data_IF_249999807337
#
_entry.id   IF_249999807337
#
_cell.length_a   1.000
_cell.length_b   1.000
_cell.length_c   1.000
_cell.angle_alpha   90.00
_cell.angle_beta   90.00
_cell.angle_gamma   90.00
#
_symmetry.space_group_name_H-M   'P 1'
#
loop_
_entity.id
_entity.type
_entity.pdbx_description
1 polymer ?
#
# COMPACT_ATOMS: atom_id res chain seq x y z
N UNK A 1 34.48 -7.03 -7.18
CA UNK A 1 33.60 -7.01 -6.87
C UNK A 1 33.57 -6.37 -5.09
N UNK A 2 32.57 -5.13 -5.11
CA UNK A 2 32.80 -4.03 -4.77
C UNK A 2 32.26 -4.64 -2.72
N UNK A 3 33.03 -4.29 -1.79
CA UNK A 3 32.47 -5.14 -0.75
C UNK A 3 31.37 -4.32 0.10
N UNK A 4 30.87 -3.27 -0.54
CA UNK A 4 30.32 -2.49 -0.62
C UNK A 4 28.59 -3.06 -1.04
N UNK A 5 28.91 -3.58 -2.37
CA UNK A 5 27.72 -3.78 -2.99
C UNK A 5 27.17 -5.12 -2.59
N UNK A 6 28.26 -6.03 -2.53
CA UNK A 6 28.17 -7.33 -1.88
C UNK A 6 26.92 -7.41 -0.08
N UNK A 7 27.43 -6.56 0.11
CA UNK A 7 26.21 -6.10 1.54
C UNK A 7 25.06 -5.83 1.61
N UNK A 8 25.12 -4.62 0.08
CA UNK A 8 23.72 -4.51 -0.06
C UNK A 8 23.24 -5.13 -0.68
N UNK A 9 23.85 -5.82 -0.95
CA UNK A 9 22.63 -7.43 -2.00
C UNK A 9 22.39 -8.35 -0.75
N UNK A 10 23.29 -8.68 -0.08
CA UNK A 10 22.91 -9.63 1.16
C UNK A 10 21.98 -9.10 1.99
N UNK A 11 21.57 -7.42 1.98
CA UNK A 11 20.60 -7.12 3.37
C UNK A 11 19.65 -6.86 2.25
N UNK A 12 19.44 -6.90 0.77
CA UNK A 12 18.12 -6.67 0.14
C UNK A 12 18.19 -8.19 0.07
N UNK A 13 18.59 -9.40 0.06
CA UNK A 13 17.71 -10.95 -0.16
C UNK A 13 17.64 -10.99 1.70
N UNK A 14 17.68 -10.92 2.58
CA UNK A 14 17.56 -10.82 4.06
C UNK A 14 16.51 -9.92 4.18
N UNK A 15 16.06 -9.11 3.87
CA UNK A 15 14.98 -8.08 3.48
C UNK A 15 13.93 -8.86 3.22
N UNK A 16 14.03 -9.38 2.06
CA UNK A 16 13.25 -10.33 1.18
C UNK A 16 12.22 -11.60 2.01
N UNK A 17 13.37 -11.98 2.52
CA UNK A 17 12.96 -13.03 3.22
C UNK A 17 12.24 -12.76 5.11
N UNK A 18 11.95 -11.27 5.51
CA UNK A 18 11.57 -10.90 6.78
C UNK A 18 9.98 -11.48 6.56
N UNK A 19 9.53 -11.70 8.26
CA UNK A 19 7.84 -12.45 7.78
C UNK A 19 7.20 -11.09 7.22
N UNK A 20 7.20 -10.29 7.80
CA UNK A 20 6.67 -8.70 8.05
C UNK A 20 6.65 -8.96 6.16
N UNK A 21 8.14 -8.88 5.56
CA UNK A 21 7.85 -8.08 4.19
C UNK A 21 6.83 -9.24 3.36
N UNK A 22 7.17 -10.33 3.82
CA UNK A 22 6.28 -11.96 3.18
C UNK A 22 5.15 -11.65 3.65
N UNK A 23 4.50 -11.17 4.77
CA UNK A 23 3.09 -10.94 5.04
C UNK A 23 2.79 -9.45 3.96
N UNK A 24 3.10 -8.63 3.96
CA UNK A 24 2.77 -7.39 3.08
C UNK A 24 2.88 -7.39 1.50
N UNK A 25 3.82 -8.73 0.77
CA UNK A 25 3.69 -8.79 -0.66
C UNK A 25 2.54 -9.89 -0.19
N UNK A 26 1.48 -10.69 0.64
CA UNK A 26 0.72 -11.68 0.32
C UNK A 26 -0.58 -10.66 0.39
N UNK A 27 -0.30 -9.46 1.28
CA UNK A 27 -1.63 -8.03 1.56
C UNK A 27 -1.67 -7.46 0.29
N UNK A 28 -0.60 -7.14 -0.21
CA UNK A 28 -0.35 -6.43 -1.30
C UNK A 28 -1.47 -7.37 -2.56
N UNK A 29 -0.81 -8.59 -3.06
CA UNK A 29 -1.44 -9.36 -3.77
C UNK A 29 -2.80 -9.58 -3.75
N UNK A 30 -3.16 -9.63 -2.30
CA UNK A 30 -4.91 -10.20 -2.58
C UNK A 30 -5.63 -8.65 -2.58
N UNK A 31 -4.93 -7.43 -2.13
CA UNK A 31 -5.68 -6.48 -2.31
C UNK A 31 -5.88 -5.83 -3.87
N UNK A 32 -4.43 -6.34 -4.62
CA UNK A 32 -4.65 -5.86 -6.39
C UNK A 32 -5.54 -6.69 -6.60
N UNK A 33 -5.69 -8.13 -6.14
CA UNK A 33 -7.03 -9.31 -6.73
C UNK A 33 -8.06 -8.97 -6.57
N UNK A 34 -8.52 -7.89 -4.97
CA UNK A 34 -9.96 -8.11 -4.40
C UNK A 34 -10.88 -6.99 -5.76
N UNK A 35 -11.86 -7.47 -6.13
CA UNK A 35 -12.79 -7.25 -7.38
C UNK A 35 -13.52 -5.95 -6.77
N UNK A 36 -13.89 -6.36 -5.64
CA UNK A 36 -14.50 -5.28 -5.11
C UNK A 36 -13.85 -3.58 -4.65
N UNK A 37 -12.90 -4.35 -4.15
CA UNK A 37 -11.88 -2.97 -3.51
C UNK A 37 -11.59 -2.11 -4.64
N UNK A 38 -11.01 -2.95 -6.28
CA UNK A 38 -10.85 -2.34 -7.76
C UNK A 38 -12.29 -2.21 -7.90
N UNK A 39 -13.53 -2.19 -7.80
CA UNK A 39 -14.65 -1.26 -8.48
C UNK A 39 -14.77 -0.33 -7.42
N UNK A 40 -14.85 0.00 -6.42
CA UNK A 40 -14.44 0.48 -5.39
C UNK A 40 -13.57 2.11 -5.60
N UNK A 41 -12.56 1.27 -5.98
CA UNK A 41 -11.56 2.58 -6.50
C UNK A 41 -11.85 2.73 -7.84
N UNK A 42 -12.26 2.24 -8.81
CA UNK A 42 -12.58 3.07 -10.16
C UNK A 42 -13.99 4.06 -9.64
N UNK A 43 -14.84 3.30 -9.15
CA UNK A 43 -15.82 4.64 -9.08
C UNK A 43 -15.73 5.59 -7.96
N UNK A 44 -14.60 5.51 -6.89
CA UNK A 44 -13.65 7.02 -6.37
C UNK A 44 -13.66 7.73 -7.51
N UNK A 45 -12.59 7.15 -8.77
CA UNK A 45 -11.72 7.99 -9.32
C UNK A 45 -12.93 8.50 -10.08
N UNK A 46 -13.80 8.10 -10.97
CA UNK A 46 -14.94 8.64 -11.20
C UNK A 46 -15.83 9.29 -10.48
N UNK A 47 -16.25 9.19 -9.74
CA UNK A 47 -16.61 10.38 -8.79
C UNK A 47 -16.25 11.79 -8.75
N UNK A 48 -14.38 11.43 -8.51
CA UNK A 48 -13.56 12.54 -8.23
C UNK A 48 -13.26 12.71 -9.83
N UNK A 49 -13.51 12.55 -11.03
CA UNK A 49 -13.39 13.38 -11.76
C UNK A 49 -14.82 14.20 -12.16
N UNK A 50 -15.91 13.29 -11.97
CA UNK A 50 -17.25 14.42 -11.98
C UNK A 50 -17.30 15.64 -10.95
N UNK A 51 -16.69 15.35 -10.09
CA UNK A 51 -16.64 16.52 -8.64
C UNK A 51 -15.71 17.61 -9.56
N UNK A 52 -14.55 17.33 -10.08
CA UNK A 52 -13.93 18.01 -10.80
C UNK A 52 -13.99 19.17 -12.11
N UNK A 53 -15.22 18.07 -12.69
CA UNK A 53 -16.11 19.05 -13.55
C UNK A 53 -17.07 19.61 -12.82
N UNK A 54 -17.57 19.74 -11.83
CA UNK A 54 -18.60 20.70 -11.08
C UNK A 54 -19.56 20.35 -10.57
N UNK A 55 -19.94 18.73 -11.12
CA UNK A 55 -21.18 17.71 -10.39
C UNK A 55 -21.22 18.11 -8.83
N UNK A 56 -22.26 17.81 -8.16
CA UNK A 56 -22.52 17.30 -6.88
C UNK A 56 -22.88 16.30 -6.76
N UNK A 57 -21.24 15.51 -6.52
CA UNK A 57 -21.39 14.02 -6.23
C UNK A 57 -20.63 13.57 -4.65
N UNK A 58 -20.57 14.72 -3.69
CA UNK A 58 -19.21 14.82 -2.85
C UNK A 58 -20.45 13.43 -1.85
N UNK A 59 -21.59 13.95 -1.28
CA UNK A 59 -21.93 12.90 -0.54
C UNK A 59 -21.70 11.40 -1.26
N UNK A 60 -22.14 11.07 -2.54
CA UNK A 60 -21.56 9.66 -3.07
C UNK A 60 -20.38 9.63 -2.57
N UNK A 61 -19.36 10.34 -3.08
CA UNK A 61 -18.45 10.59 -3.17
C UNK A 61 -17.76 10.07 -1.61
N UNK A 62 -17.87 10.51 -0.47
CA UNK A 62 -17.64 10.55 1.06
C UNK A 62 -18.47 9.02 1.27
N UNK A 63 -19.49 8.22 1.04
CA UNK A 63 -20.04 7.11 1.36
C UNK A 63 -19.31 5.69 0.73
N UNK A 64 -18.35 5.81 -0.36
CA UNK A 64 -17.82 5.11 -1.21
C UNK A 64 -16.40 4.94 -0.72
N UNK A 65 -15.71 6.37 -0.15
CA UNK A 65 -14.74 6.25 0.63
C UNK A 65 -14.63 6.07 1.34
N UNK A 66 -15.81 5.55 2.53
CA UNK A 66 -15.45 5.02 3.62
C UNK A 66 -15.76 3.72 3.44
N UNK A 67 -16.61 2.95 2.70
CA UNK A 67 -16.43 1.74 2.14
C UNK A 67 -14.98 1.27 2.33
N UNK A 68 -14.68 1.99 0.97
CA UNK A 68 -13.24 1.26 0.97
C UNK A 68 -12.18 1.47 1.98
N UNK A 69 -12.04 2.83 3.13
CA UNK A 69 -11.74 2.43 3.96
C UNK A 69 -11.45 1.42 5.37
N UNK A 70 -13.05 1.31 5.05
CA UNK A 70 -13.33 0.28 6.64
C UNK A 70 -13.21 -0.81 5.87
N UNK A 71 -12.98 -0.81 4.83
CA UNK A 71 -12.95 -2.77 4.07
C UNK A 71 -11.71 -2.91 4.95
N UNK A 72 -11.30 -4.19 5.91
CA UNK A 72 -10.37 -4.92 6.41
C UNK A 72 -8.79 -5.52 5.86
N UNK A 73 -9.18 -5.85 4.62
CA UNK A 73 -8.40 -5.89 3.70
C UNK A 73 -7.01 -4.43 3.72
N UNK A 74 -7.63 -3.31 3.13
CA UNK A 74 -7.50 -1.87 2.71
C UNK A 74 -6.90 -1.79 4.39
N UNK A 75 -7.62 -1.40 5.12
CA UNK A 75 -6.65 -1.56 6.66
C UNK A 75 -5.62 -2.47 6.88
N UNK A 76 -5.78 -3.97 6.90
CA UNK A 76 -4.64 -4.51 6.97
C UNK A 76 -3.20 -4.06 5.85
N UNK A 77 -3.83 -3.96 4.71
CA UNK A 77 -2.49 -3.38 3.86
C UNK A 77 -1.92 -2.34 3.94
N UNK A 78 -2.84 -1.10 4.64
CA UNK A 78 -2.13 0.28 5.02
C UNK A 78 -1.59 0.29 5.74
N UNK A 79 -1.51 -0.50 7.28
CA UNK A 79 -0.96 -1.10 8.66
C UNK A 79 0.47 -1.48 8.36
N UNK A 80 0.47 -2.37 7.48
CA UNK A 80 1.67 -3.65 7.18
C UNK A 80 2.43 -2.83 5.97
N UNK A 81 1.89 -1.60 5.01
CA UNK A 81 2.60 -0.89 4.25
C UNK A 81 3.80 0.19 5.45
N UNK A 82 2.74 0.92 5.83
CA UNK A 82 3.44 1.73 7.04
C UNK A 82 4.66 0.90 8.32
N UNK A 83 3.93 -0.58 8.27
CA UNK A 83 4.86 -0.72 9.49
C UNK A 83 6.39 -1.88 8.41
N UNK A 84 6.81 -1.21 7.20
CA UNK A 84 7.29 -2.05 6.50
C UNK A 84 7.90 -0.59 5.90
N UNK A 85 7.45 0.86 5.54
CA UNK A 85 8.29 1.80 5.18
C UNK A 85 9.28 2.38 6.67
N UNK A 86 8.23 2.42 7.88
CA UNK A 86 9.53 2.35 9.29
C UNK A 86 10.45 2.08 9.21
N UNK A 87 10.14 0.09 9.33
CA UNK A 87 11.50 -0.79 9.21
C UNK A 87 12.58 -0.46 8.40
N UNK A 88 12.08 0.11 6.81
CA UNK A 88 13.08 0.02 5.95
C UNK A 88 13.79 2.00 6.23
N UNK A 89 13.09 3.10 7.29
CA UNK A 89 13.64 3.77 7.45
C UNK A 89 14.56 4.06 8.59
N UNK A 90 14.32 3.01 9.54
CA UNK A 90 14.89 2.45 10.83
C UNK A 90 16.47 1.67 9.56
N UNK A 91 16.42 0.84 9.13
CA UNK A 91 17.72 0.53 8.62
C UNK A 91 18.35 1.48 8.09
N UNK A 92 17.96 2.64 7.15
CA UNK A 92 18.30 3.30 6.60
C UNK A 92 18.99 4.17 7.51
N UNK A 93 18.65 4.62 8.52
CA UNK A 93 19.61 5.23 9.30
C UNK A 93 20.34 4.72 10.14
N UNK A 94 20.77 3.69 9.73
CA UNK A 94 21.56 2.45 10.93
C UNK A 94 22.90 2.76 9.54
N UNK A 95 22.49 2.85 8.22
CA UNK A 95 23.35 2.53 7.42
C UNK A 95 24.09 4.27 6.66
N UNK A 96 23.44 5.48 6.86
CA UNK A 96 24.02 6.27 6.48
C UNK A 96 24.39 7.49 7.97
#
# INVERSE_FOLDING_TARGET
>A
MDKVLIAAENLKEHLFEMPEIKEYLLLLKAFEEDVTLSALRKEIVELETRFRNGEDVIEKMKTIKKEYESNPLTINYKQSFENIINLLEEIKRIII
#
